data_IF_212787543514
#
_entry.id   IF_212787543514
#
_cell.length_a   1.000
_cell.length_b   1.000
_cell.length_c   1.000
_cell.angle_alpha   90.00
_cell.angle_beta   90.00
_cell.angle_gamma   90.00
#
_symmetry.space_group_name_H-M   'P 1'
#
loop_
_entity.id
_entity.type
_entity.pdbx_description
1 polymer ?
#
# COMPACT_ATOMS: atom_id res chain seq x y z
N UNK A 1 12.83 -3.78 -15.33
CA UNK A 1 11.96 -4.52 -14.20
C UNK A 1 13.15 -6.05 -14.11
N UNK A 2 13.31 -6.70 -12.91
CA UNK A 2 14.04 -7.55 -12.66
C UNK A 2 13.09 -8.90 -13.37
N UNK A 3 13.70 -9.77 -13.79
CA UNK A 3 13.05 -11.16 -14.85
C UNK A 3 12.11 -11.98 -13.87
N UNK A 4 12.40 -12.38 -12.51
CA UNK A 4 11.86 -13.09 -11.51
C UNK A 4 10.59 -12.23 -11.10
N UNK A 5 10.83 -10.60 -10.78
CA UNK A 5 9.65 -9.82 -10.77
C UNK A 5 8.68 -9.61 -11.98
N UNK A 6 8.72 -9.90 -12.99
CA UNK A 6 7.70 -9.59 -14.05
C UNK A 6 7.12 -10.99 -14.27
N UNK A 7 7.93 -12.31 -14.29
CA UNK A 7 6.89 -13.46 -14.29
C UNK A 7 6.35 -13.68 -12.73
N UNK A 8 6.85 -13.26 -11.63
CA UNK A 8 5.51 -13.46 -10.32
C UNK A 8 4.45 -12.51 -10.31
N UNK A 9 4.42 -11.48 -11.41
CA UNK A 9 3.80 -10.32 -11.31
C UNK A 9 2.73 -11.09 -12.50
N UNK A 10 3.14 -12.02 -14.04
CA UNK A 10 2.82 -12.53 -14.65
C UNK A 10 2.02 -13.53 -14.01
N UNK A 11 2.46 -14.98 -13.36
CA UNK A 11 1.72 -15.96 -12.42
C UNK A 11 0.63 -15.67 -11.62
N UNK A 12 0.95 -14.34 -10.80
CA UNK A 12 -0.50 -13.35 -10.10
C UNK A 12 -1.24 -13.20 -11.24
N UNK A 13 -1.21 -12.36 -12.34
CA UNK A 13 -2.23 -12.54 -13.21
C UNK A 13 -3.06 -13.68 -13.53
N UNK A 14 -2.22 -14.52 -14.15
CA UNK A 14 -2.74 -15.68 -13.99
C UNK A 14 -3.96 -16.70 -13.56
N UNK A 15 -3.89 -16.01 -12.19
CA UNK A 15 -4.98 -16.24 -11.25
C UNK A 15 -6.24 -15.49 -11.30
N UNK A 16 -6.37 -14.59 -12.11
CA UNK A 16 -7.43 -13.37 -11.98
C UNK A 16 -8.98 -13.82 -12.41
N UNK A 17 -9.94 -13.83 -12.12
CA UNK A 17 -11.26 -14.31 -12.35
C UNK A 17 -12.30 -12.88 -11.46
N UNK A 18 -13.46 -13.06 -12.61
CA UNK A 18 -13.96 -11.42 -12.35
C UNK A 18 -14.40 -11.51 -11.17
N UNK A 19 -14.95 -12.46 -10.49
CA UNK A 19 -14.99 -12.36 -8.70
C UNK A 19 -13.78 -11.99 -8.03
N UNK A 20 -12.62 -12.13 -8.21
CA UNK A 20 -11.68 -12.18 -7.21
C UNK A 20 -11.32 -10.51 -7.78
N UNK A 21 -11.42 -10.02 -9.23
CA UNK A 21 -10.84 -8.45 -9.80
C UNK A 21 -11.83 -7.87 -8.97
N UNK A 22 -12.86 -8.19 -9.19
CA UNK A 22 -13.96 -7.50 -8.06
C UNK A 22 -13.68 -7.10 -6.29
N UNK A 23 -13.39 -8.02 -5.74
CA UNK A 23 -13.00 -8.30 -4.65
C UNK A 23 -11.70 -7.32 -4.39
N UNK A 24 -10.83 -7.79 -5.32
CA UNK A 24 -9.27 -6.97 -4.79
C UNK A 24 -9.39 -5.54 -5.22
N UNK A 25 -10.18 -4.97 -6.60
CA UNK A 25 -10.54 -3.57 -6.58
C UNK A 25 -11.59 -3.17 -5.69
N UNK A 26 -12.24 -3.60 -4.92
CA UNK A 26 -12.64 -2.84 -3.74
C UNK A 26 -12.04 -2.89 -2.38
N UNK A 27 -11.14 -3.97 -2.00
CA UNK A 27 -10.32 -4.05 -1.13
C UNK A 27 -9.40 -2.87 -1.28
N UNK A 28 -8.65 -2.40 -2.44
CA UNK A 28 -7.60 -1.41 -2.21
C UNK A 28 -7.85 -0.50 -2.50
N UNK A 29 -9.59 -0.04 -2.69
CA UNK A 29 -9.74 1.32 -2.57
C UNK A 29 -10.04 1.82 -1.21
N UNK A 30 -10.54 0.65 -0.69
CA UNK A 30 -10.24 1.09 1.30
C UNK A 30 -9.16 1.64 1.46
N UNK A 31 -7.83 1.17 1.11
CA UNK A 31 -6.77 1.69 1.20
C UNK A 31 -6.16 2.71 0.96
N UNK A 32 -7.14 2.86 -0.11
CA UNK A 32 -7.08 4.29 -1.12
C UNK A 32 -6.51 5.69 -0.34
N UNK A 33 -5.48 6.28 -0.74
CA UNK A 33 -4.69 7.67 -0.09
C UNK A 33 -4.22 7.20 1.60
N UNK A 34 -4.88 6.25 1.73
CA UNK A 34 -4.07 5.40 3.21
C UNK A 34 -5.66 5.57 4.62
N UNK A 35 -6.69 6.25 3.96
CA UNK A 35 -8.26 6.47 4.28
C UNK A 35 -8.18 5.49 5.34
N UNK A 36 -8.43 4.35 5.05
CA UNK A 36 -8.23 2.89 6.30
C UNK A 36 -7.86 2.94 7.23
N UNK A 37 -6.10 3.31 7.19
CA UNK A 37 -5.20 3.07 7.93
C UNK A 37 -5.43 4.19 9.41
N UNK A 38 -5.68 5.73 8.59
CA UNK A 38 -5.82 7.04 8.59
C UNK A 38 -7.24 6.81 9.82
N UNK A 39 -8.53 6.30 9.47
CA UNK A 39 -9.36 5.91 10.54
C UNK A 39 -8.86 5.04 11.32
N UNK A 40 -8.06 4.16 11.37
CA UNK A 40 -8.02 2.49 12.00
C UNK A 40 -7.45 3.48 13.26
N UNK A 41 -6.46 4.61 13.07
CA UNK A 41 -5.59 4.63 13.86
C UNK A 41 -6.27 5.88 14.76
N UNK A 42 -7.16 6.99 14.17
CA UNK A 42 -7.81 7.39 14.82
C UNK A 42 -9.47 6.76 15.78
N UNK A 43 -9.53 6.12 15.21
CA UNK A 43 -10.65 4.73 16.05
C UNK A 43 -9.84 4.31 17.37
N UNK A 44 -8.28 3.46 17.20
CA UNK A 44 -7.28 3.70 18.37
C UNK A 44 -7.36 5.00 19.38
N UNK A 45 -7.56 5.93 18.84
CA UNK A 45 -6.90 7.09 19.74
C UNK A 45 -8.28 7.92 20.32
N UNK A 46 -9.51 7.14 19.50
CA UNK A 46 -11.24 7.49 20.68
C UNK A 46 -10.63 6.60 21.81
N UNK A 47 -10.82 5.28 21.90
CA UNK A 47 -10.54 4.52 22.88
C UNK A 47 -9.54 4.80 23.72
N UNK A 48 -9.79 4.86 25.62
CA UNK A 48 -8.60 5.31 25.91
C UNK A 48 -8.19 4.62 25.89
N UNK A 49 -8.25 3.13 25.96
CA UNK A 49 -7.11 2.03 26.73
C UNK A 49 -6.00 1.87 25.13
N UNK A 50 -6.52 1.97 23.94
CA UNK A 50 -5.73 2.01 22.78
C UNK A 50 -5.03 3.01 22.31
N UNK A 51 -4.96 4.87 23.25
CA UNK A 51 -4.77 5.33 22.57
C UNK A 51 -2.74 5.16 22.40
N UNK A 52 -1.89 5.04 23.28
CA UNK A 52 -1.02 4.47 22.95
C UNK A 52 -0.33 4.04 21.70
N UNK A 53 -1.71 3.37 20.86
CA UNK A 53 -1.21 2.62 20.38
C UNK A 53 -2.17 3.44 19.16
N UNK A 54 -2.46 3.82 18.95
CA UNK A 54 -3.40 4.89 17.78
C UNK A 54 -2.52 5.80 17.63
N UNK A 55 -1.93 6.63 18.52
CA UNK A 55 -0.66 7.37 18.57
C UNK A 55 0.57 6.75 17.57
N UNK A 56 1.04 5.87 18.55
CA UNK A 56 1.95 5.34 17.36
C UNK A 56 1.79 4.90 16.25
N UNK A 57 0.29 4.50 15.74
CA UNK A 57 0.30 4.36 14.59
C UNK A 57 -0.24 5.11 13.59
N UNK A 58 -0.42 6.61 14.11
CA UNK A 58 -0.48 7.54 13.67
C UNK A 58 0.43 7.86 12.98
N UNK A 59 1.68 8.30 14.30
CA UNK A 59 3.30 8.66 13.75
C UNK A 59 3.97 7.64 13.01
N UNK A 60 3.30 6.58 12.81
CA UNK A 60 4.12 5.07 11.69
C UNK A 60 3.69 5.56 10.21
N UNK A 61 2.23 5.72 10.34
CA UNK A 61 1.97 6.25 9.08
C UNK A 61 2.34 8.08 8.40
N UNK A 62 2.50 8.79 8.88
CA UNK A 62 3.15 10.03 8.60
C UNK A 62 4.19 10.03 8.32
N UNK A 63 5.98 9.01 9.09
CA UNK A 63 7.01 9.16 8.80
C UNK A 63 6.91 8.17 7.55
N UNK A 64 5.88 6.97 7.60
CA UNK A 64 5.90 5.78 5.93
C UNK A 64 5.33 6.46 5.05
N UNK A 65 4.82 8.00 5.10
CA UNK A 65 3.99 8.32 4.17
C UNK A 65 5.57 9.66 3.72
N UNK A 66 6.03 10.45 4.90
CA UNK A 66 6.85 11.35 4.30
C UNK A 66 8.04 10.22 3.36
N UNK A 67 8.45 9.16 4.69
CA UNK A 67 9.53 8.56 3.38
C UNK A 67 9.60 7.46 2.45
N UNK A 68 8.31 7.10 2.44
CA UNK A 68 8.24 6.54 0.95
C UNK A 68 7.38 7.48 -0.28
N UNK A 69 6.33 8.11 0.25
CA UNK A 69 6.17 9.02 -1.03
C UNK A 69 6.91 10.46 -1.52
N UNK A 70 7.83 10.99 -0.35
CA UNK A 70 8.57 12.09 -0.79
C UNK A 70 9.88 11.55 -0.70
N UNK A 71 10.46 10.97 -0.48
CA UNK A 71 11.89 11.01 -0.46
C UNK A 71 12.10 9.51 -0.94
N UNK A 72 11.59 8.71 -0.52
CA UNK A 72 12.09 7.16 -1.68
C UNK A 72 11.36 7.26 -3.34
N UNK A 73 10.33 7.41 -3.13
CA UNK A 73 9.86 7.27 -4.50
C UNK A 73 10.51 8.16 -5.58
N UNK A 74 10.65 9.74 -5.20
CA UNK A 74 11.39 10.60 -6.04
C UNK A 74 12.71 10.12 -6.16
N UNK A 75 13.20 9.50 -5.35
CA UNK A 75 14.85 9.35 -5.68
C UNK A 75 14.79 7.70 -6.35
N UNK A 76 13.84 6.48 -6.73
CA UNK A 76 14.26 5.92 -7.49
C UNK A 76 13.12 5.74 -8.55
N UNK A 77 12.38 6.37 -8.50
CA UNK A 77 11.42 7.10 -9.66
C UNK A 77 11.35 6.04 -10.85
N UNK A 78 11.21 4.52 -10.21
CA UNK A 78 10.74 3.21 -10.81
C UNK A 78 9.45 3.22 -11.23
N UNK A 79 9.51 2.98 -13.07
CA UNK A 79 8.23 2.84 -13.66
C UNK A 79 7.26 1.51 -12.79
N UNK A 80 5.97 2.02 -13.29
CA UNK A 80 5.02 0.73 -13.09
C UNK A 80 5.22 -0.62 -13.98
N UNK A 81 4.97 -1.87 -13.31
CA UNK A 81 5.44 -3.15 -13.66
C UNK A 81 4.24 -2.93 -15.29
N UNK A 82 3.61 -2.36 -15.28
CA UNK A 82 2.59 -2.74 -16.45
C UNK A 82 2.91 -1.76 -18.01
N UNK A 83 3.80 -0.94 -17.24
CA UNK A 83 4.55 -0.28 -18.49
C UNK A 83 5.76 -0.80 -19.17
N UNK A 84 6.02 -2.03 -18.18
CA UNK A 84 7.72 -2.75 -18.26
C UNK A 84 7.56 -3.63 -18.68
N UNK A 85 6.85 -4.74 -18.19
CA UNK A 85 6.41 -6.30 -18.71
C UNK A 85 5.32 -6.71 -19.34
N UNK A 86 5.96 -6.85 -20.58
CA UNK A 86 4.82 -7.54 -21.72
C UNK A 86 3.96 -8.74 -21.25
N UNK A 87 2.92 -8.02 -21.63
CA UNK A 87 1.62 -8.79 -21.40
C UNK A 87 0.70 -8.56 -19.85
N UNK A 88 1.90 -8.07 -19.24
CA UNK A 88 0.82 -7.39 -17.92
C UNK A 88 -0.05 -6.46 -18.25
N UNK A 89 -1.15 -6.48 -17.35
CA UNK A 89 -2.40 -5.09 -17.92
C UNK A 89 -2.42 -4.80 -16.13
N UNK A 90 -2.83 -3.52 -15.89
CA UNK A 90 -3.42 -3.14 -14.71
C UNK A 90 -4.84 -3.56 -14.55
N UNK A 91 -5.14 -3.81 -13.02
CA UNK A 91 -6.54 -3.72 -13.14
C UNK A 91 -7.07 -2.24 -12.31
N UNK A 92 -6.61 -1.55 -11.92
CA UNK A 92 -7.09 -0.10 -11.71
C UNK A 92 -6.23 0.72 -12.34
N UNK A 93 -6.59 1.88 -12.66
CA UNK A 93 -5.55 3.08 -13.21
C UNK A 93 -4.77 3.64 -12.21
N UNK A 94 -3.84 3.76 -12.66
CA UNK A 94 -2.36 4.77 -11.43
C UNK A 94 -1.46 5.50 -12.32
N UNK A 95 -1.99 6.08 -13.65
CA UNK A 95 -1.45 7.18 -14.15
C UNK A 95 -0.92 8.62 -13.25
N UNK A 96 -1.86 8.58 -12.15
CA UNK A 96 -1.53 9.97 -11.46
C UNK A 96 -0.42 9.74 -10.11
N UNK A 97 -0.25 8.47 -10.37
CA UNK A 97 0.95 8.15 -9.07
C UNK A 97 2.22 7.13 -10.17
N UNK A 98 2.76 7.14 -11.01
CA UNK A 98 3.47 7.05 -11.58
C UNK A 98 5.08 6.08 -11.27
N UNK A 99 5.12 6.54 -10.28
CA UNK A 99 6.41 5.67 -9.10
C UNK A 99 5.64 4.14 -8.41
N UNK A 100 6.35 3.31 -8.50
CA UNK A 100 6.08 1.81 -8.49
C UNK A 100 6.79 1.38 -7.24
N UNK A 101 7.84 2.12 -6.72
CA UNK A 101 8.58 1.49 -5.64
C UNK A 101 9.10 3.06 -4.71
N UNK A 102 8.65 2.82 -3.44
CA UNK A 102 8.33 1.77 -2.91
C UNK A 102 6.55 2.25 -2.62
N UNK A 103 5.79 1.14 -2.28
CA UNK A 103 4.50 0.58 -2.34
C UNK A 103 3.63 1.65 -1.01
N UNK A 104 3.10 2.56 -1.68
CA UNK A 104 2.67 3.18 -0.05
C UNK A 104 1.57 2.54 0.48
N UNK A 105 0.78 1.83 0.31
CA UNK A 105 -0.26 1.17 0.57
C UNK A 105 0.06 -0.08 1.40
N UNK A 106 1.33 -0.89 0.95
CA UNK A 106 2.34 -1.82 1.91
C UNK A 106 2.88 -0.96 3.02
N UNK A 107 3.11 0.01 2.87
CA UNK A 107 4.07 1.41 3.91
C UNK A 107 3.04 1.54 5.26
N UNK A 108 1.55 1.70 4.32
CA UNK A 108 1.08 2.32 5.47
C UNK A 108 0.21 0.61 6.32
N UNK A 109 -0.01 0.14 5.69
CA UNK A 109 -0.49 -1.17 6.05
C UNK A 109 0.65 -1.75 7.63
N UNK A 110 1.86 -2.03 6.78
CA UNK A 110 2.72 -2.35 7.93
C UNK A 110 2.97 -1.50 8.82
N UNK A 111 3.11 -0.27 8.25
CA UNK A 111 3.43 0.68 9.77
C UNK A 111 2.51 0.95 10.88
N UNK A 112 1.01 0.53 9.97
CA UNK A 112 0.01 0.41 11.41
C UNK A 112 -0.24 -0.96 12.14
N UNK A 113 0.15 -2.18 11.20
CA UNK A 113 0.32 -3.39 11.79
C UNK A 113 1.07 -3.50 13.44
N UNK A 114 2.18 -2.95 12.70
CA UNK A 114 3.42 -2.81 13.43
C UNK A 114 3.63 -2.19 14.95
N UNK A 115 2.84 -0.99 14.66
CA UNK A 115 2.49 -0.02 15.94
C UNK A 115 1.60 -0.98 16.86
N UNK A 116 1.08 -1.78 16.53
CA UNK A 116 -0.05 -2.46 16.99
C UNK A 116 0.37 -3.30 17.80
N UNK A 117 0.94 -4.36 16.99
CA UNK A 117 1.87 -5.49 17.49
C UNK A 117 2.99 -4.88 18.87
N UNK A 118 3.98 -3.88 18.38
CA UNK A 118 4.87 -3.41 19.35
C UNK A 118 4.24 -2.29 20.91
N UNK A 119 2.93 -2.27 20.62
CA UNK A 119 2.12 -1.23 21.70
C UNK A 119 0.95 -2.14 22.37
N UNK A 120 0.76 -3.62 21.97
CA UNK A 120 -0.66 -4.13 22.62
C UNK A 120 0.08 -4.83 23.80
#
# INVERSE_FOLDING_TARGET
MGALDGQILLWIQSLRTPLLNKFMIFYTQLGDHGLLFIAMALLLIAIPFTRRTGCASAFGLAIGALVTNLLLKPFFMRPRPYVTVPGLTNLIDMSKDPNSFPSGHATAAFGVCMAIFLTV
#
